data_IF_834921332232
#
_entry.id   IF_834921332232
#
_cell.length_a   1.000
_cell.length_b   1.000
_cell.length_c   1.000
_cell.angle_alpha   90.00
_cell.angle_beta   90.00
_cell.angle_gamma   90.00
#
_symmetry.space_group_name_H-M   'P 1'
#
loop_
_entity.id
_entity.type
_entity.pdbx_description
1 polymer ?
#
# COMPACT_ATOMS: atom_id res chain seq x y z
N UNK A 1 -20.07 -11.29 -12.02
CA UNK A 1 -19.29 -9.91 -10.91
C UNK A 1 -17.74 -10.34 -11.52
N UNK A 2 -17.11 -9.41 -11.79
CA UNK A 2 -15.96 -9.78 -12.49
C UNK A 2 -14.75 -8.75 -11.57
N UNK A 3 -13.79 -10.37 -10.82
CA UNK A 3 -12.99 -9.97 -9.81
C UNK A 3 -11.79 -8.84 -10.43
N UNK A 4 -11.61 -7.20 -9.94
CA UNK A 4 -11.00 -6.31 -10.34
C UNK A 4 -9.25 -6.92 -10.39
N UNK A 5 -8.86 -7.87 -10.69
CA UNK A 5 -7.49 -8.43 -10.26
C UNK A 5 -6.41 -7.22 -11.43
N UNK A 6 -6.35 -6.43 -10.77
CA UNK A 6 -4.92 -5.32 -11.13
C UNK A 6 -3.48 -6.24 -10.74
N UNK A 7 -3.02 -6.21 -11.53
CA UNK A 7 -1.89 -7.72 -11.25
C UNK A 7 -0.56 -6.85 -9.88
N UNK A 8 -1.22 -5.69 -9.25
CA UNK A 8 0.14 -5.74 -8.67
C UNK A 8 -0.55 -5.81 -6.92
N UNK A 9 -0.53 -7.06 -6.95
CA UNK A 9 -0.81 -7.75 -5.51
C UNK A 9 0.33 -6.91 -4.28
N UNK A 10 0.17 -6.77 -3.18
CA UNK A 10 1.21 -5.95 -2.29
C UNK A 10 2.59 -6.86 -2.56
N UNK A 11 2.54 -8.17 -2.35
CA UNK A 11 3.18 -8.96 -2.24
C UNK A 11 4.64 -8.92 -3.56
N UNK A 12 3.65 -7.98 -4.67
CA UNK A 12 4.75 -8.02 -6.32
C UNK A 12 5.15 -6.25 -5.99
N UNK A 13 4.87 -5.60 -5.43
CA UNK A 13 5.04 -3.94 -5.18
C UNK A 13 6.05 -4.64 -4.42
N UNK A 14 6.15 -5.21 -2.98
CA UNK A 14 7.38 -5.24 -1.89
C UNK A 14 8.72 -6.13 -2.73
N UNK A 15 8.40 -6.90 -3.45
CA UNK A 15 9.52 -7.56 -4.11
C UNK A 15 9.76 -6.61 -5.67
N UNK A 16 9.36 -5.82 -6.14
CA UNK A 16 9.91 -4.78 -7.03
C UNK A 16 10.85 -3.47 -6.04
N UNK A 17 10.08 -3.01 -5.52
CA UNK A 17 10.47 -2.10 -4.24
C UNK A 17 12.08 -2.41 -3.48
N UNK A 18 11.88 -3.84 -3.05
CA UNK A 18 13.58 -4.22 -3.08
C UNK A 18 14.21 -4.95 -3.51
N UNK A 19 13.73 -5.12 -5.09
CA UNK A 19 15.14 -5.10 -6.06
C UNK A 19 15.22 -4.01 -6.56
N UNK A 20 14.80 -2.45 -6.39
CA UNK A 20 15.13 -1.28 -6.83
C UNK A 20 15.94 -0.81 -6.26
N UNK A 21 15.17 -0.75 -5.00
CA UNK A 21 16.31 -0.06 -3.51
C UNK A 21 17.52 -0.76 -3.42
N UNK A 22 17.52 -2.35 -3.67
CA UNK A 22 19.60 -2.89 -3.90
C UNK A 22 20.17 -2.37 -5.22
N UNK A 23 19.25 -1.99 -6.16
CA UNK A 23 20.27 -1.58 -7.32
C UNK A 23 20.58 -0.11 -7.40
N UNK A 24 19.87 0.50 -6.53
CA UNK A 24 20.23 1.79 -5.76
C UNK A 24 20.98 2.43 -4.67
N UNK A 25 21.45 0.85 -4.36
CA UNK A 25 22.60 1.22 -3.19
C UNK A 25 22.09 1.41 -2.28
N UNK A 26 20.59 1.64 -1.74
CA UNK A 26 19.97 1.32 -0.63
C UNK A 26 18.83 0.22 -0.32
N UNK A 27 19.56 -0.97 0.12
CA UNK A 27 18.67 -1.66 0.07
C UNK A 27 17.51 -1.58 1.25
N UNK A 28 16.20 -2.25 1.26
CA UNK A 28 15.44 -2.40 2.34
C UNK A 28 15.56 -3.06 3.29
N UNK A 29 15.94 -2.78 5.08
CA UNK A 29 16.77 -3.13 5.81
C UNK A 29 15.46 -3.90 6.95
N UNK A 30 15.87 -4.41 7.41
CA UNK A 30 15.09 -4.92 8.90
C UNK A 30 14.29 -3.91 9.87
N UNK A 31 13.03 -4.13 9.75
CA UNK A 31 12.43 -3.01 10.94
C UNK A 31 11.72 -2.04 9.94
N UNK A 32 12.03 -1.96 8.57
CA UNK A 32 11.45 -0.90 7.63
C UNK A 32 9.91 -0.96 7.80
N UNK A 33 8.80 0.04 7.50
CA UNK A 33 7.88 -0.06 7.24
C UNK A 33 7.65 0.14 6.26
N UNK A 34 6.87 -0.92 5.11
CA UNK A 34 6.65 -0.36 3.66
C UNK A 34 5.34 -0.62 3.54
N UNK A 35 4.77 0.74 2.62
CA UNK A 35 3.74 1.18 1.89
C UNK A 35 3.36 0.77 0.58
N UNK A 36 2.43 -0.50 0.59
CA UNK A 36 2.75 -1.17 -0.80
C UNK A 36 1.95 -0.44 -2.05
N UNK A 37 1.64 0.44 -1.58
CA UNK A 37 0.76 1.25 -2.64
C UNK A 37 -0.66 1.52 -2.30
N UNK A 38 -1.68 2.43 -3.14
CA UNK A 38 -2.71 2.27 -2.63
C UNK A 38 -4.01 1.41 -2.61
N UNK A 39 -4.44 0.96 -1.98
CA UNK A 39 -5.61 -0.22 -2.61
C UNK A 39 -6.89 -0.21 -3.01
N UNK A 40 -6.85 1.19 -3.16
CA UNK A 40 -8.13 1.86 -3.96
C UNK A 40 -7.97 3.16 -4.88
N UNK A 41 -8.88 4.05 -5.50
CA UNK A 41 -8.66 5.30 -5.82
C UNK A 41 -8.62 6.22 -4.74
N UNK A 42 -7.65 7.27 -4.83
CA UNK A 42 -7.46 8.24 -3.80
C UNK A 42 -8.64 9.23 -3.88
N UNK A 43 -9.16 9.75 -2.79
CA UNK A 43 -10.00 10.80 -2.61
C UNK A 43 -9.15 12.16 -2.48
N UNK A 44 -10.01 13.17 -2.53
CA UNK A 44 -9.48 14.39 -2.00
C UNK A 44 -9.98 14.46 -0.70
N UNK A 45 -9.18 15.11 0.11
CA UNK A 45 -9.49 15.16 1.88
C UNK A 45 -10.05 16.68 2.16
N UNK A 46 -11.14 16.65 2.51
CA UNK A 46 -11.61 17.93 3.56
C UNK A 46 -11.88 18.65 4.90
N UNK A 47 -11.15 19.66 4.88
CA UNK A 47 -11.37 19.59 6.54
C UNK A 47 -12.56 19.82 7.20
N UNK A 48 -12.31 18.83 8.19
CA UNK A 48 -13.70 18.13 9.08
C UNK A 48 -13.99 17.44 8.84
N UNK A 49 -13.67 16.07 8.13
CA UNK A 49 -14.26 15.51 7.23
C UNK A 49 -13.61 13.94 8.57
N UNK A 50 -13.91 13.41 8.81
CA UNK A 50 -13.36 11.80 9.58
C UNK A 50 -13.45 11.00 7.86
N UNK A 51 -12.39 9.49 7.76
CA UNK A 51 -12.44 8.73 7.14
C UNK A 51 -11.75 7.73 7.75
N UNK A 52 -12.18 6.30 7.13
CA UNK A 52 -12.37 5.00 7.57
C UNK A 52 -11.80 3.98 6.62
N UNK A 53 -10.45 3.84 6.74
CA UNK A 53 -10.18 2.58 5.95
C UNK A 53 -9.89 1.09 6.58
N UNK A 54 -10.97 0.36 5.51
CA UNK A 54 -11.26 -0.91 6.46
C UNK A 54 -10.70 -1.66 5.43
N UNK A 55 -9.77 -2.63 5.95
CA UNK A 55 -9.02 -3.69 4.96
C UNK A 55 -9.23 -5.12 5.40
N UNK A 56 -10.35 -5.92 4.96
CA UNK A 56 -11.16 -7.30 5.06
C UNK A 56 -9.79 -8.04 5.88
N UNK A 57 -9.65 -8.53 7.22
CA UNK A 57 -8.84 -9.34 7.52
C UNK A 57 -7.37 -8.81 8.06
N UNK A 58 -7.38 -7.63 8.21
CA UNK A 58 -6.01 -6.72 8.96
C UNK A 58 -6.64 -5.98 9.80
N UNK A 59 -7.60 -5.02 9.35
CA UNK A 59 -8.87 -4.42 10.15
C UNK A 59 -8.90 -2.83 9.84
N UNK A 60 -8.92 -1.91 10.73
CA UNK A 60 -9.53 -0.34 10.46
C UNK A 60 -9.01 0.74 10.94
N UNK A 61 -8.53 1.42 10.11
CA UNK A 61 -7.32 3.02 10.55
C UNK A 61 -8.67 4.19 10.24
N UNK A 62 -8.45 5.08 11.16
CA UNK A 62 -9.04 6.08 10.97
C UNK A 62 -7.87 7.32 10.77
N UNK A 63 -8.66 8.42 10.14
CA UNK A 63 -7.91 9.90 9.73
C UNK A 63 -8.73 11.27 9.56
#
# INVERSE_FOLDING_TARGET
>A
MGTFSWPWTPWRALAWLANISRSLGSPLRASEVVLSGALGPMVAVKPGATYAATITGVGTAWF
#
